data_IF_763803328623
#
_entry.id   IF_763803328623
#
_cell.length_a   1.000
_cell.length_b   1.000
_cell.length_c   1.000
_cell.angle_alpha   90.00
_cell.angle_beta   90.00
_cell.angle_gamma   90.00
#
_symmetry.space_group_name_H-M   'P 1'
#
loop_
_entity.id
_entity.type
_entity.pdbx_description
1 polymer ?
#
# COMPACT_ATOMS: atom_id res chain seq x y z
N UNK A 1 -9.98 -15.12 12.50
CA UNK A 1 -9.54 -14.36 14.07
C UNK A 1 -7.96 -13.44 13.12
N UNK A 2 -6.70 -14.43 12.90
CA UNK A 2 -6.09 -13.33 12.34
C UNK A 2 -5.99 -12.24 11.39
N UNK A 3 -6.67 -12.75 10.13
CA UNK A 3 -7.37 -11.76 8.92
C UNK A 3 -7.92 -10.37 9.54
N UNK A 4 -8.84 -10.72 10.66
CA UNK A 4 -9.42 -9.89 11.29
C UNK A 4 -8.39 -8.79 11.91
N UNK A 5 -7.79 -9.74 13.12
CA UNK A 5 -6.66 -8.75 13.78
C UNK A 5 -6.10 -7.86 12.80
N UNK A 6 -5.64 -8.39 12.27
CA UNK A 6 -4.28 -8.01 10.73
C UNK A 6 -4.98 -6.68 10.14
N UNK A 7 -6.22 -7.04 9.32
CA UNK A 7 -7.10 -5.93 8.96
C UNK A 7 -8.12 -4.43 10.33
N UNK A 8 -7.77 -5.18 11.01
CA UNK A 8 -7.91 -4.17 12.21
C UNK A 8 -6.61 -3.35 12.71
N UNK A 9 -5.34 -3.79 13.17
CA UNK A 9 -4.15 -3.08 13.02
C UNK A 9 -3.75 -2.51 11.91
N UNK A 10 -4.02 -2.96 10.71
CA UNK A 10 -3.86 -2.05 9.31
C UNK A 10 -4.27 -1.07 9.13
N UNK A 11 -5.79 -0.73 9.48
CA UNK A 11 -6.79 0.03 9.52
C UNK A 11 -6.09 1.58 10.42
N UNK A 12 -6.09 0.77 11.84
CA UNK A 12 -5.12 1.65 12.79
C UNK A 12 -4.00 2.80 11.68
N UNK A 13 -3.33 1.55 11.73
CA UNK A 13 -2.15 1.94 11.17
C UNK A 13 -2.14 2.93 10.03
N UNK A 14 -3.48 2.65 8.89
CA UNK A 14 -3.64 4.06 8.15
C UNK A 14 -3.98 4.89 8.68
N UNK A 15 -4.59 4.87 9.37
CA UNK A 15 -5.03 6.50 10.27
C UNK A 15 -3.84 7.19 10.77
N UNK A 16 -3.43 6.59 11.67
CA UNK A 16 -1.61 7.07 12.16
C UNK A 16 -1.21 7.74 10.92
N UNK A 17 -0.93 7.04 9.84
CA UNK A 17 -0.17 7.44 8.59
C UNK A 17 -0.61 8.40 7.87
N UNK A 18 -2.38 8.89 8.21
CA UNK A 18 -3.35 9.88 7.50
C UNK A 18 -2.93 11.00 8.36
N UNK A 19 -2.92 10.94 9.79
CA UNK A 19 -2.33 11.96 10.10
C UNK A 19 -1.06 12.58 10.39
N UNK A 20 -0.09 11.64 10.29
CA UNK A 20 1.09 12.67 9.99
C UNK A 20 1.22 12.77 8.64
N UNK A 21 0.45 12.49 7.66
CA UNK A 21 0.43 13.01 6.16
C UNK A 21 0.14 14.75 6.19
N UNK A 22 -1.16 14.79 7.01
CA UNK A 22 -2.13 16.33 7.64
C UNK A 22 -1.33 17.28 8.05
N UNK A 23 -0.23 16.46 9.32
CA UNK A 23 0.72 17.27 9.81
C UNK A 23 1.41 18.07 9.03
N UNK A 24 2.52 17.10 8.16
CA UNK A 24 3.36 16.90 6.94
C UNK A 24 2.78 17.90 6.34
N UNK A 25 1.70 18.23 5.78
CA UNK A 25 0.85 19.23 4.67
C UNK A 25 0.53 20.66 5.66
N UNK A 26 1.05 20.78 6.92
CA UNK A 26 0.36 21.97 7.85
C UNK A 26 -0.72 22.23 8.49
N UNK A 27 -1.86 21.08 7.96
CA UNK A 27 -3.27 20.45 8.02
C UNK A 27 -3.08 20.65 10.04
N UNK A 28 -4.52 20.44 9.94
CA UNK A 28 -5.02 20.17 11.69
C UNK A 28 -4.57 18.81 11.86
N UNK A 29 -4.09 17.89 12.50
CA UNK A 29 -3.75 16.64 12.77
C UNK A 29 -4.89 15.77 12.46
N UNK A 30 -6.06 16.03 12.54
CA UNK A 30 -7.16 14.90 12.59
C UNK A 30 -8.31 15.24 11.55
N UNK A 31 -7.84 16.32 10.86
CA UNK A 31 -8.05 16.50 9.20
C UNK A 31 -8.58 15.30 8.51
N UNK A 32 -7.34 14.91 8.05
CA UNK A 32 -7.57 13.45 7.50
C UNK A 32 -8.03 12.28 8.22
N UNK A 33 -7.95 12.09 9.33
CA UNK A 33 -8.86 10.77 10.53
C UNK A 33 -10.27 10.92 10.01
N UNK A 34 -10.76 12.17 10.51
CA UNK A 34 -11.96 12.41 10.03
C UNK A 34 -12.96 12.49 9.04
N UNK A 35 -12.35 12.86 7.92
CA UNK A 35 -12.55 12.68 6.63
C UNK A 35 -12.59 11.16 6.04
N UNK A 36 -11.69 10.49 7.04
CA UNK A 36 -11.65 8.39 6.84
C UNK A 36 -12.21 8.09 7.73
N UNK A 37 -13.24 8.37 8.81
CA UNK A 37 -13.62 8.18 9.86
C UNK A 37 -14.62 7.14 9.52
N UNK A 38 -15.67 6.81 8.15
CA UNK A 38 -16.58 5.91 7.78
C UNK A 38 -16.13 4.91 6.70
N UNK A 39 -14.50 5.29 6.23
CA UNK A 39 -14.03 4.36 5.60
C UNK A 39 -14.06 2.95 5.58
N UNK A 40 -13.89 2.37 4.41
CA UNK A 40 -13.91 0.72 4.54
C UNK A 40 -12.27 0.28 3.92
N UNK A 41 -11.96 -0.82 4.39
CA UNK A 41 -10.70 -0.95 4.08
C UNK A 41 -11.09 -2.72 3.61
N UNK A 42 -10.15 -2.55 2.24
CA UNK A 42 -9.92 -3.88 1.31
C UNK A 42 -8.68 -4.81 1.64
N UNK A 43 -8.92 -6.03 2.14
CA UNK A 43 -7.50 -6.73 2.13
C UNK A 43 -7.37 -7.51 0.81
N UNK A 44 -6.42 -7.51 0.42
CA UNK A 44 -6.05 -8.48 -1.10
C UNK A 44 -5.35 -9.35 -0.37
N UNK A 45 -5.23 -10.27 -0.74
CA UNK A 45 -3.96 -11.75 -0.95
C UNK A 45 -3.12 -12.02 -2.03
N UNK A 46 -2.34 -11.96 -2.52
CA UNK A 46 -1.76 -12.24 -3.80
C UNK A 46 -1.04 -13.33 -3.83
N UNK A 47 -1.34 -14.54 -4.91
CA UNK A 47 -0.09 -15.28 -4.85
C UNK A 47 -0.03 -15.16 -6.53
N UNK A 48 1.61 -15.57 -6.56
CA UNK A 48 2.27 -15.11 -7.59
C UNK A 48 3.09 -16.41 -8.04
N UNK A 49 2.89 -17.49 -9.07
CA UNK A 49 3.58 -18.28 -8.96
C UNK A 49 4.64 -18.83 -9.66
N UNK A 50 5.50 -19.50 -9.92
CA UNK A 50 6.74 -19.52 -10.06
C UNK A 50 6.63 -19.19 -12.11
N UNK A 51 7.22 -19.17 -13.08
CA UNK A 51 7.22 -18.09 -14.22
C UNK A 51 7.96 -18.74 -15.33
N UNK A 52 7.53 -19.77 -16.01
CA UNK A 52 9.17 -20.05 -16.62
C UNK A 52 9.72 -19.10 -17.62
N UNK A 53 8.73 -18.05 -18.32
CA UNK A 53 8.88 -16.90 -18.88
C UNK A 53 8.68 -15.73 -18.51
N UNK A 54 9.40 -15.32 -17.46
CA UNK A 54 9.15 -14.24 -16.62
C UNK A 54 9.21 -12.38 -17.23
N UNK A 55 9.84 -12.83 -18.00
CA UNK A 55 10.17 -11.73 -19.57
C UNK A 55 9.00 -11.03 -20.45
N UNK A 56 8.72 -12.80 -20.10
CA UNK A 56 6.87 -11.89 -21.38
C UNK A 56 5.58 -11.92 -20.78
N UNK A 57 5.62 -11.84 -19.03
CA UNK A 57 4.18 -12.40 -17.80
C UNK A 57 4.31 -10.91 -16.84
N UNK A 58 3.24 -10.62 -17.08
CA UNK A 58 3.10 -9.89 -15.72
C UNK A 58 2.20 -10.90 -14.54
N UNK A 59 2.97 -10.46 -13.37
CA UNK A 59 1.97 -10.75 -12.20
C UNK A 59 0.65 -9.79 -11.82
N UNK A 60 0.97 -8.70 -11.88
CA UNK A 60 0.13 -7.90 -11.90
C UNK A 60 0.43 -6.57 -12.79
N UNK A 61 -0.33 -6.34 -14.02
CA UNK A 61 0.00 -5.15 -14.72
C UNK A 61 -0.31 -3.70 -14.00
N UNK A 62 0.94 -2.73 -14.72
CA UNK A 62 0.59 -1.38 -14.60
C UNK A 62 -0.30 -0.49 -13.81
N UNK A 63 -0.65 -0.14 -12.55
CA UNK A 63 -1.93 0.60 -12.50
C UNK A 63 -1.03 1.27 -11.22
N UNK A 64 -2.31 2.14 -10.73
CA UNK A 64 -2.42 3.02 -9.69
C UNK A 64 -3.45 2.95 -8.56
N UNK A 65 -3.57 2.41 -7.49
CA UNK A 65 -4.15 1.89 -6.87
C UNK A 65 -5.52 3.31 -6.63
N UNK A 66 -6.88 2.94 -6.51
CA UNK A 66 -7.70 3.99 -6.43
C UNK A 66 -8.13 4.44 -5.13
N UNK A 67 -7.51 3.59 -4.30
CA UNK A 67 -8.01 3.78 -3.00
C UNK A 67 -6.96 5.14 -2.43
N UNK A 68 -7.18 5.67 -0.91
CA UNK A 68 -6.73 6.47 -0.14
C UNK A 68 -4.94 6.33 0.04
N UNK A 69 -4.81 5.00 0.53
CA UNK A 69 -3.95 4.30 1.31
C UNK A 69 -3.77 3.42 1.01
N UNK A 70 -2.37 1.95 0.60
CA UNK A 70 -2.41 0.95 0.28
C UNK A 70 -0.85 0.95 1.53
N UNK A 71 -1.23 -0.20 2.26
CA UNK A 71 -0.11 -1.04 2.90
C UNK A 71 0.02 -2.15 2.96
N UNK A 72 1.21 -2.52 2.11
CA UNK A 72 1.99 -3.62 1.49
C UNK A 72 2.47 -4.37 2.70
N UNK A 73 2.11 -5.98 2.79
CA UNK A 73 3.39 -6.71 3.32
C UNK A 73 3.72 -7.15 2.49
N UNK A 74 5.01 -8.05 2.20
CA UNK A 74 5.54 -8.27 0.99
C UNK A 74 6.59 -9.91 1.60
N UNK A 75 6.38 -10.85 0.89
CA UNK A 75 7.40 -11.91 1.42
C UNK A 75 8.74 -11.78 0.77
N UNK A 76 9.90 -12.46 1.15
CA UNK A 76 11.06 -12.33 0.89
C UNK A 76 11.42 -12.60 -0.38
N UNK A 77 11.03 -12.89 -1.70
CA UNK A 77 10.83 -13.16 -3.19
C UNK A 77 11.12 -11.82 -3.65
N UNK A 78 10.32 -11.31 -3.39
CA UNK A 78 10.52 -9.68 -4.25
C UNK A 78 9.27 -9.59 -5.31
N UNK A 79 9.65 -8.50 -6.21
CA UNK A 79 8.75 -8.12 -7.19
C UNK A 79 7.98 -6.85 -7.95
N UNK A 80 8.27 -6.72 -6.87
CA UNK A 80 7.55 -5.43 -6.50
C UNK A 80 7.89 -4.15 -7.46
N UNK A 81 7.42 -3.63 -8.26
CA UNK A 81 8.03 -2.53 -9.01
C UNK A 81 7.51 -0.84 -9.27
N UNK A 82 7.67 0.02 -8.85
CA UNK A 82 6.99 1.47 -9.08
C UNK A 82 7.74 2.24 -10.36
N UNK A 83 6.98 2.66 -10.92
CA UNK A 83 7.26 4.09 -11.75
C UNK A 83 7.45 5.11 -11.22
N UNK A 84 8.11 5.68 -11.44
CA UNK A 84 9.10 7.20 -10.90
C UNK A 84 10.33 7.76 -11.31
N UNK A 85 10.36 9.19 -12.11
CA UNK A 85 11.22 9.81 -12.57
C UNK A 85 11.37 9.15 -14.20
N UNK A 86 10.16 8.34 -14.71
CA UNK A 86 10.27 7.65 -16.13
C UNK A 86 11.10 6.49 -16.39
N UNK A 87 11.65 5.74 -15.31
CA UNK A 87 11.50 4.73 -14.87
C UNK A 87 10.96 4.16 -14.21
N UNK A 88 10.84 2.47 -14.30
CA UNK A 88 10.60 1.78 -13.21
C UNK A 88 11.31 1.58 -12.06
N UNK A 89 11.40 1.54 -10.91
CA UNK A 89 12.45 0.91 -9.77
C UNK A 89 11.67 -0.49 -8.76
N UNK A 90 12.41 -1.18 -8.57
CA UNK A 90 12.25 -2.16 -7.92
C UNK A 90 12.23 -2.04 -6.31
N UNK A 91 11.61 -2.56 -5.87
CA UNK A 91 11.00 -2.63 -4.45
C UNK A 91 11.94 -3.82 -3.41
N UNK A 92 12.82 -3.93 -3.11
CA UNK A 92 13.20 -4.86 -2.23
C UNK A 92 12.45 -4.77 -0.91
N UNK A 93 12.06 -6.52 -1.12
CA UNK A 93 11.55 -6.91 0.24
C UNK A 93 12.42 -6.36 1.66
N UNK A 94 11.78 -6.55 2.72
CA UNK A 94 13.00 -6.08 4.20
C UNK A 94 11.49 -6.04 5.31
N UNK A 95 12.38 -7.24 5.86
CA UNK A 95 12.34 -7.89 6.80
C UNK A 95 12.00 -6.80 7.96
N UNK A 96 10.36 -7.02 8.49
CA UNK A 96 9.73 -6.52 9.36
C UNK A 96 9.26 -4.84 9.21
N UNK A 97 9.78 -4.57 7.53
CA UNK A 97 9.23 -3.61 6.84
C UNK A 97 7.83 -3.62 6.25
N UNK A 98 6.86 -2.71 6.14
CA UNK A 98 5.88 -2.71 5.24
C UNK A 98 6.06 -1.32 4.18
N UNK A 99 5.27 -1.73 3.07
CA UNK A 99 5.51 -0.37 2.00
C UNK A 99 4.13 0.40 2.23
N UNK A 100 4.44 1.54 2.41
CA UNK A 100 3.27 2.15 2.12
C UNK A 100 3.05 3.43 0.77
N UNK A 101 1.92 3.10 0.22
CA UNK A 101 1.58 4.08 -0.70
C UNK A 101 0.53 4.80 -1.26
N UNK A 102 0.44 5.79 -1.79
CA UNK A 102 -0.31 6.64 -1.98
C UNK A 102 -1.13 6.26 -3.06
N UNK A 103 -2.38 6.65 -2.82
CA UNK A 103 -3.37 6.18 -4.33
C UNK A 103 -4.21 7.43 -4.52
N UNK A 104 -5.18 7.08 -5.82
CA UNK A 104 -5.65 8.41 -6.68
C UNK A 104 -6.56 9.08 -5.54
N UNK A 105 -7.50 8.40 -4.68
CA UNK A 105 -8.19 9.56 -3.21
C UNK A 105 -7.27 10.84 -3.22
N UNK A 106 -6.28 10.74 -3.39
CA UNK A 106 -5.41 11.92 -3.08
C UNK A 106 -4.66 12.93 -4.12
N UNK A 107 -5.31 12.32 -5.40
CA UNK A 107 -4.66 13.21 -6.68
C UNK A 107 -6.04 13.79 -6.63
#
# INVERSE_FOLDING_TARGET
>A
VVFKEYCESMTELSMKVSELLAISLGLERMSFRRFFEDSSSIMRCNYYPACEKPELTLGTGPHCDPTSLTILHQDHVGGLEVFADGKWHLVSPTTGALVVNIGDTFM
#
